data_IF_353849846605
#
_entry.id   IF_353849846605
#
_cell.length_a   1.000
_cell.length_b   1.000
_cell.length_c   1.000
_cell.angle_alpha   90.00
_cell.angle_beta   90.00
_cell.angle_gamma   90.00
#
_symmetry.space_group_name_H-M   'P 1'
#
loop_
_entity.id
_entity.type
_entity.pdbx_description
1 polymer ?
#
# COMPACT_ATOMS: atom_id res chain seq x y z
N UNK A 1 1.05 23.53 11.10
CA UNK A 1 1.61 22.10 11.49
C UNK A 1 0.91 20.91 10.57
N UNK A 2 1.49 20.08 9.79
CA UNK A 2 1.03 19.03 8.81
C UNK A 2 1.15 18.35 9.82
N UNK A 3 0.08 17.18 10.36
CA UNK A 3 0.55 15.91 11.00
C UNK A 3 0.86 14.63 9.70
N UNK A 4 2.07 13.87 9.76
CA UNK A 4 2.22 12.88 8.87
C UNK A 4 1.24 11.62 8.89
N UNK A 5 0.54 11.16 8.00
CA UNK A 5 0.11 10.06 7.82
C UNK A 5 1.37 8.94 7.48
N UNK A 6 1.31 7.90 8.46
CA UNK A 6 1.80 6.36 8.57
C UNK A 6 1.68 5.22 8.23
N UNK A 7 1.81 4.40 6.98
CA UNK A 7 1.69 3.35 6.66
C UNK A 7 2.50 2.31 7.20
N UNK A 8 2.91 1.65 8.68
CA UNK A 8 3.50 1.06 8.94
C UNK A 8 4.43 -0.73 8.57
N UNK A 9 4.16 -0.89 7.33
CA UNK A 9 3.88 -2.20 6.42
C UNK A 9 2.88 -2.56 6.56
N UNK A 10 3.48 -4.23 6.29
CA UNK A 10 2.36 -4.89 6.78
C UNK A 10 3.25 -6.43 7.74
N UNK A 11 2.42 -7.29 9.10
CA UNK A 11 3.09 -7.88 9.71
C UNK A 11 2.00 -8.59 9.99
N UNK A 12 3.02 -10.16 10.18
CA UNK A 12 2.26 -11.32 10.76
C UNK A 12 2.14 -10.98 12.29
N UNK A 13 0.65 -10.96 12.83
CA UNK A 13 0.61 -11.42 13.86
C UNK A 13 -0.90 -12.49 14.48
N UNK A 14 -0.34 -13.22 15.76
CA UNK A 14 -1.48 -14.12 15.62
C UNK A 14 -2.43 -13.49 16.64
N UNK A 15 -3.63 -13.27 16.84
CA UNK A 15 -5.28 -12.82 17.07
C UNK A 15 -5.89 -14.40 17.32
N UNK A 16 -5.93 -14.23 18.87
CA UNK A 16 -6.52 -15.67 19.13
C UNK A 16 -5.91 -16.77 18.83
N UNK A 17 -5.87 -17.62 18.09
CA UNK A 17 -6.12 -18.73 17.59
C UNK A 17 -5.91 -18.69 16.00
N UNK A 18 -5.40 -17.68 15.14
CA UNK A 18 -5.39 -17.46 14.04
C UNK A 18 -4.12 -16.14 13.49
N UNK A 19 -3.43 -16.51 12.99
CA UNK A 19 -2.86 -15.68 12.04
C UNK A 19 -2.90 -15.10 11.08
N UNK A 20 -2.99 -13.48 11.42
CA UNK A 20 -3.42 -12.64 10.21
C UNK A 20 -1.77 -12.42 9.76
N UNK A 21 -1.96 -11.46 7.99
CA UNK A 21 -1.60 -10.39 7.68
C UNK A 21 -2.12 -9.24 7.80
N UNK A 22 -1.23 -7.93 8.90
CA UNK A 22 -2.07 -7.26 8.82
C UNK A 22 -1.23 -6.03 8.29
N UNK A 23 -2.04 -4.88 7.92
CA UNK A 23 -1.81 -3.36 7.84
C UNK A 23 -2.22 -2.52 8.28
N UNK A 24 -1.54 -1.37 9.22
CA UNK A 24 -2.36 -0.24 9.63
C UNK A 24 -1.60 1.46 9.22
N UNK A 25 -2.42 2.08 9.23
CA UNK A 25 -1.92 3.76 9.30
C UNK A 25 -2.57 4.15 10.75
N UNK A 26 -1.88 5.02 11.31
CA UNK A 26 -1.43 5.75 11.89
C UNK A 26 -1.07 7.09 12.05
N UNK A 27 -1.20 8.10 13.15
CA UNK A 27 -0.86 9.45 13.01
C UNK A 27 0.16 9.76 13.46
N UNK A 28 1.37 10.50 12.37
CA UNK A 28 2.66 10.30 12.87
C UNK A 28 3.27 11.05 14.46
N UNK A 29 2.12 12.00 14.64
CA UNK A 29 2.43 12.45 16.01
C UNK A 29 2.40 11.96 16.85
N UNK A 30 1.35 10.92 17.67
CA UNK A 30 1.11 10.13 18.53
C UNK A 30 0.87 8.84 18.25
N UNK A 31 0.67 8.06 16.88
CA UNK A 31 0.49 7.24 17.17
C UNK A 31 -0.75 6.17 16.65
N UNK A 32 -1.96 7.74 16.49
CA UNK A 32 -3.15 7.14 17.02
C UNK A 32 -3.81 6.11 15.94
N UNK A 33 -4.24 5.11 15.97
CA UNK A 33 -4.49 4.45 14.68
C UNK A 33 -5.54 4.95 14.11
N UNK A 34 -5.30 5.06 12.66
CA UNK A 34 -6.48 5.62 12.14
C UNK A 34 -7.53 4.46 10.92
N UNK A 35 -6.92 3.92 10.41
CA UNK A 35 -7.63 2.71 9.76
C UNK A 35 -6.35 1.69 9.44
N UNK A 36 -7.06 0.16 9.39
CA UNK A 36 -6.09 -0.73 8.65
C UNK A 36 -6.75 -1.91 7.95
N UNK A 37 -5.98 -2.75 7.78
CA UNK A 37 -6.63 -4.21 6.64
C UNK A 37 -5.79 -5.37 7.44
N UNK A 38 -6.59 -6.89 6.63
CA UNK A 38 -6.10 -7.64 7.11
C UNK A 38 -5.75 -8.38 5.58
N UNK A 39 -5.01 -9.02 5.01
CA UNK A 39 -4.64 -9.25 3.90
C UNK A 39 -6.28 -10.25 3.91
N UNK A 40 -6.45 -10.44 2.02
CA UNK A 40 -7.47 -10.93 1.78
C UNK A 40 -7.18 -12.31 0.81
N UNK A 41 -5.84 -12.01 0.41
CA UNK A 41 -5.28 -13.20 -0.72
C UNK A 41 -3.47 -13.63 0.03
N UNK A 42 -3.39 -14.86 0.56
CA UNK A 42 -2.36 -15.59 0.73
C UNK A 42 -1.29 -15.67 -0.44
N UNK A 43 -0.10 -15.77 -0.37
CA UNK A 43 0.61 -16.06 -1.45
C UNK A 43 1.09 -17.46 -1.17
N UNK A 44 1.34 -18.06 -2.41
CA UNK A 44 2.40 -19.23 -2.24
C UNK A 44 3.87 -19.02 -2.65
N UNK A 45 4.87 -19.45 -2.10
CA UNK A 45 6.18 -18.57 -2.66
C UNK A 45 6.80 -20.32 -2.20
N UNK A 46 7.74 -20.97 -3.40
CA UNK A 46 8.47 -22.06 -3.44
C UNK A 46 7.56 -23.33 -2.61
N UNK A 47 6.74 -23.17 -3.11
CA UNK A 47 5.42 -24.46 -2.87
C UNK A 47 5.18 -24.37 -1.36
N UNK A 48 5.43 -23.15 -0.45
CA UNK A 48 4.96 -22.94 0.30
C UNK A 48 3.97 -21.82 0.48
N UNK A 49 3.15 -22.09 1.19
CA UNK A 49 1.73 -21.31 1.22
C UNK A 49 1.91 -20.18 2.30
N UNK A 50 1.63 -19.63 2.28
CA UNK A 50 1.44 -18.17 3.86
C UNK A 50 0.46 -19.01 4.95
N UNK A 51 0.93 -18.87 5.57
CA UNK A 51 0.45 -19.77 7.01
C UNK A 51 -0.48 -18.40 7.66
N UNK A 52 -1.61 -18.13 6.92
CA UNK A 52 -2.42 -16.77 7.76
C UNK A 52 -4.19 -17.30 6.73
N UNK A 53 -4.66 -16.65 7.95
CA UNK A 53 -6.19 -16.79 7.40
C UNK A 53 -6.40 -15.41 6.78
N UNK A 54 -6.98 -15.61 5.59
CA UNK A 54 -7.60 -14.52 4.80
C UNK A 54 -9.12 -13.62 5.33
N UNK A 55 -8.93 -12.11 5.26
CA UNK A 55 -10.04 -11.70 5.46
C UNK A 55 -11.13 -11.85 4.69
N UNK A 56 -12.44 -11.24 4.81
CA UNK A 56 -13.51 -10.82 3.88
C UNK A 56 -13.52 -9.60 3.49
N UNK A 57 -14.19 -9.76 2.17
CA UNK A 57 -14.77 -8.37 2.07
C UNK A 57 -15.78 -7.80 3.20
N UNK A 58 -15.92 -6.73 3.76
CA UNK A 58 -15.87 -5.29 3.29
C UNK A 58 -14.13 -4.61 2.96
N UNK A 59 -13.80 -4.10 2.29
CA UNK A 59 -12.40 -2.99 2.34
C UNK A 59 -12.66 -2.01 3.16
N UNK A 60 -12.00 -1.81 4.53
CA UNK A 60 -12.23 -0.20 5.15
C UNK A 60 -11.16 0.70 4.26
N UNK A 61 -11.78 1.97 3.75
CA UNK A 61 -11.61 3.30 3.41
C UNK A 61 -11.49 3.96 4.22
N UNK A 62 -10.73 4.85 4.16
CA UNK A 62 -10.61 6.28 5.11
C UNK A 62 -10.64 7.59 3.88
N UNK A 63 -11.66 8.20 4.47
CA UNK A 63 -11.79 9.53 3.45
C UNK A 63 -10.94 10.92 4.54
N UNK A 64 -10.36 11.37 3.51
CA UNK A 64 -9.76 12.54 4.08
C UNK A 64 -9.56 13.45 3.15
N UNK A 65 -9.37 15.25 3.43
CA UNK A 65 -9.13 16.30 2.84
C UNK A 65 -7.99 15.82 1.36
N UNK A 66 -7.49 14.65 1.09
CA UNK A 66 -6.78 14.35 0.45
C UNK A 66 -7.67 13.08 -0.44
N UNK A 67 -8.83 13.12 -0.48
CA UNK A 67 -9.73 12.29 -1.13
C UNK A 67 -9.42 10.94 -0.31
N UNK A 68 -10.36 9.75 -0.91
CA UNK A 68 -10.66 8.54 -0.63
C UNK A 68 -8.89 7.29 -0.57
N UNK A 69 -9.23 7.13 0.46
CA UNK A 69 -7.71 6.11 0.54
C UNK A 69 -8.25 4.83 1.15
N UNK A 70 -7.59 3.82 0.81
CA UNK A 70 -7.94 2.56 0.61
C UNK A 70 -6.13 2.06 1.41
N UNK A 71 -6.14 0.67 2.18
CA UNK A 71 -4.74 0.34 2.34
C UNK A 71 -5.01 -1.79 1.57
N UNK A 72 -3.90 -2.08 0.83
CA UNK A 72 -4.05 -3.27 0.53
C UNK A 72 -2.84 -4.11 0.41
N UNK A 73 -2.58 -5.19 0.63
CA UNK A 73 -1.64 -5.65 1.36
C UNK A 73 -1.14 -7.14 -0.29
N UNK A 74 -0.13 -6.58 -0.40
CA UNK A 74 0.82 -7.81 -1.94
C UNK A 74 -1.04 -8.13 -2.80
N UNK A 75 -0.71 -9.29 -3.05
CA UNK A 75 -1.86 -10.38 -4.43
C UNK A 75 -2.94 -9.25 -3.88
N UNK A 76 -3.51 -8.52 -3.14
CA UNK A 76 -4.73 -7.89 -2.93
C UNK A 76 -5.09 -7.12 -3.83
N UNK A 77 -3.87 -6.32 -4.38
CA UNK A 77 -3.45 -5.29 -5.88
C UNK A 77 -4.38 -5.89 -6.37
N UNK A 78 -4.15 -6.88 -6.96
CA UNK A 78 -4.17 -7.69 -8.36
C UNK A 78 -4.38 -9.12 -8.80
N UNK A 79 -4.85 -9.71 -7.65
CA UNK A 79 -5.79 -10.99 -8.05
C UNK A 79 -7.18 -11.29 -6.82
N UNK A 80 -7.75 -11.77 -8.04
CA UNK A 80 -9.67 -12.06 -7.13
C UNK A 80 -9.98 -10.77 -6.94
N UNK A 81 -11.50 -11.62 -5.98
CA UNK A 81 -12.54 -10.29 -5.61
C UNK A 81 -11.44 -9.61 -4.93
N UNK A 82 -10.67 -8.91 -4.24
CA UNK A 82 -10.56 -7.67 -3.65
C UNK A 82 -9.87 -6.62 -4.69
N UNK A 83 -9.10 -7.37 -5.63
CA UNK A 83 -8.75 -6.60 -6.97
C UNK A 83 -9.85 -5.58 -7.62
N UNK A 84 -11.13 -6.97 -7.70
CA UNK A 84 -12.19 -6.12 -8.48
C UNK A 84 -12.86 -5.24 -7.51
N UNK A 85 -12.96 -5.65 -6.23
CA UNK A 85 -13.51 -4.27 -5.41
C UNK A 85 -13.04 -2.83 -5.53
N UNK A 86 -11.41 -3.38 -5.37
CA UNK A 86 -10.79 -2.08 -5.39
C UNK A 86 -10.86 -1.31 -6.88
N UNK A 87 -10.54 -1.82 -7.83
CA UNK A 87 -10.63 -1.19 -8.90
C UNK A 87 -12.48 -0.84 -9.16
N UNK A 88 -13.25 -1.04 -8.48
CA UNK A 88 -14.84 -0.40 -8.42
C UNK A 88 -15.22 0.59 -7.66
N UNK A 89 -14.19 1.01 -6.62
CA UNK A 89 -13.97 2.01 -5.92
C UNK A 89 -13.55 3.41 -6.71
N UNK A 90 -14.17 4.45 -6.24
CA UNK A 90 -13.15 5.92 -6.56
C UNK A 90 -12.71 6.20 -5.74
N UNK A 91 -11.14 5.46 -5.63
CA UNK A 91 -9.98 5.71 -4.63
C UNK A 91 -9.41 7.08 -5.10
N UNK A 92 -8.85 7.99 -3.92
CA UNK A 92 -7.96 8.87 -4.73
C UNK A 92 -6.24 8.02 -4.44
N UNK A 93 -6.54 7.24 -3.09
CA UNK A 93 -5.01 6.80 -2.94
C UNK A 93 -5.08 4.99 -2.30
N UNK A 94 -4.35 4.51 -3.11
CA UNK A 94 -4.37 2.83 -2.39
C UNK A 94 -3.12 2.56 -2.55
N UNK A 95 -2.72 2.42 -0.56
CA UNK A 95 -1.51 2.13 0.06
C UNK A 95 -1.22 0.34 -0.44
N UNK A 96 -0.09 0.39 -0.51
CA UNK A 96 0.31 -0.77 -0.87
C UNK A 96 1.67 -1.64 -0.32
N UNK A 97 1.62 -2.14 0.66
CA UNK A 97 2.25 -2.73 1.55
C UNK A 97 2.92 -4.13 0.73
N UNK A 98 3.94 -4.45 0.18
CA UNK A 98 4.01 -5.81 -0.46
C UNK A 98 5.38 -6.03 0.03
N UNK A 99 5.50 -7.60 -0.16
CA UNK A 99 7.08 -8.36 -0.68
C UNK A 99 6.82 -9.34 -1.99
N UNK A 100 7.81 -8.93 -2.30
CA UNK A 100 7.71 -9.75 -3.83
C UNK A 100 9.17 -9.94 -4.61
N UNK A 101 9.33 -11.52 -5.57
CA UNK A 101 10.62 -11.12 -5.81
C UNK A 101 10.73 -10.11 -7.11
N UNK A 102 9.56 -10.27 -7.64
CA UNK A 102 8.95 -8.60 -8.56
C UNK A 102 8.46 -7.86 -8.47
N UNK A 103 8.44 -6.50 -8.83
CA UNK A 103 7.60 -5.66 -8.34
C UNK A 103 6.53 -5.22 -10.19
N UNK A 104 7.02 -6.35 -11.07
CA UNK A 104 6.04 -6.06 -12.22
C UNK A 104 4.38 -6.22 -12.37
N UNK A 105 4.33 -7.59 -11.68
CA UNK A 105 2.62 -7.37 -11.37
C UNK A 105 1.53 -6.26 -10.50
N UNK A 106 2.65 -5.40 -9.61
CA UNK A 106 2.39 -4.02 -8.77
C UNK A 106 2.65 -3.29 -9.86
N UNK A 107 3.24 -2.82 -10.34
CA UNK A 107 3.42 -1.63 -11.37
C UNK A 107 2.43 -1.82 -12.63
N UNK A 108 2.07 -2.73 -13.12
CA UNK A 108 0.84 -3.20 -14.18
C UNK A 108 -0.54 -3.21 -13.91
N UNK A 109 -0.76 -3.53 -12.36
CA UNK A 109 -1.89 -2.93 -11.41
C UNK A 109 -2.29 -1.86 -11.42
N UNK A 110 -0.99 -1.23 -10.79
CA UNK A 110 -1.30 0.29 -10.33
C UNK A 110 -1.32 1.20 -11.31
N UNK A 111 -0.71 0.96 -12.74
CA UNK A 111 -0.57 1.73 -14.21
C UNK A 111 -2.76 1.50 -14.57
N UNK A 112 -2.82 -0.13 -14.16
CA UNK A 112 -4.07 0.15 -14.63
C UNK A 112 -5.56 0.44 -13.54
N UNK A 113 -5.44 0.90 -12.60
CA UNK A 113 -6.51 1.58 -11.69
C UNK A 113 -5.91 3.26 -11.77
N UNK A 114 -4.64 3.52 -12.00
CA UNK A 114 -4.09 5.20 -12.29
C UNK A 114 -5.21 5.39 -13.50
N UNK A 115 -4.95 4.59 -14.70
CA UNK A 115 -5.72 5.02 -16.00
C UNK A 115 -7.01 4.65 -16.05
N UNK A 116 -7.78 4.02 -15.12
CA UNK A 116 -9.29 3.88 -15.18
C UNK A 116 -9.72 4.87 -14.49
N UNK A 117 -9.32 5.33 -13.27
CA UNK A 117 -9.86 5.88 -12.19
C UNK A 117 -8.82 7.40 -11.30
N UNK A 118 -8.27 7.57 -12.18
CA UNK A 118 -6.85 8.47 -11.60
C UNK A 118 -6.55 8.29 -10.31
N UNK A 119 -6.80 7.06 -9.35
CA UNK A 119 -5.79 6.32 -8.00
C UNK A 119 -4.69 6.81 -8.50
N UNK A 120 -3.96 6.89 -6.99
CA UNK A 120 -2.56 6.95 -7.14
C UNK A 120 -2.03 5.79 -6.14
N UNK A 121 -1.24 4.95 -6.73
CA UNK A 121 -1.29 3.33 -5.98
C UNK A 121 0.24 3.47 -5.98
N UNK A 122 0.77 3.97 -4.28
CA UNK A 122 1.92 3.69 -4.00
C UNK A 122 2.11 2.42 -3.20
N UNK A 123 3.05 1.93 -3.49
CA UNK A 123 3.71 0.01 -3.20
C UNK A 123 5.00 0.63 -2.63
N UNK A 124 5.18 -0.26 -1.62
CA UNK A 124 6.62 -0.45 -0.85
C UNK A 124 6.60 -1.54 -0.66
N UNK A 125 7.45 -2.16 -2.00
CA UNK A 125 7.93 -3.50 -1.88
C UNK A 125 9.19 -3.82 -1.12
N UNK A 126 9.37 -4.87 -0.37
CA UNK A 126 10.69 -5.27 -0.25
C UNK A 126 10.76 -6.94 -0.33
N UNK A 127 12.23 -6.43 -1.04
CA UNK A 127 12.34 -7.56 -1.71
C UNK A 127 12.59 -9.07 -1.20
N UNK A 128 12.20 -10.20 -2.20
CA UNK A 128 12.38 -11.43 -1.26
C UNK A 128 13.51 -11.79 -0.85
N UNK A 129 13.89 -12.66 0.16
CA UNK A 129 15.55 -12.83 0.64
C UNK A 129 16.19 -13.84 -0.48
N UNK A 130 15.84 -14.42 -1.05
CA UNK A 130 16.11 -15.56 -1.79
C UNK A 130 16.33 -15.22 -3.80
N UNK A 131 16.46 -13.95 -3.94
CA UNK A 131 16.45 -13.41 -5.25
C UNK A 131 17.35 -12.61 -5.82
N UNK A 132 18.25 -13.51 -6.88
CA UNK A 132 19.68 -12.99 -7.43
C UNK A 132 19.19 -11.47 -8.15
N UNK A 133 19.77 -10.41 -7.83
CA UNK A 133 19.64 -8.88 -8.14
C UNK A 133 18.01 -8.93 -8.44
N UNK A 134 17.12 -7.90 -7.99
CA UNK A 134 16.13 -7.23 -8.10
C UNK A 134 16.34 -5.87 -7.33
N UNK A 135 15.63 -5.01 -7.78
CA UNK A 135 15.85 -3.48 -7.23
C UNK A 135 14.82 -3.18 -6.22
N UNK A 136 14.84 -2.62 -5.09
CA UNK A 136 13.67 -2.39 -4.01
C UNK A 136 13.61 -0.97 -4.69
N UNK A 137 12.35 -0.92 -4.97
CA UNK A 137 10.98 0.14 -5.80
C UNK A 137 10.31 0.41 -5.11
N UNK A 138 9.98 1.90 -4.98
CA UNK A 138 8.78 2.34 -5.05
C UNK A 138 8.37 3.03 -5.87
N UNK A 139 6.93 2.60 -6.17
CA UNK A 139 6.63 3.21 -7.86
C UNK A 139 5.52 4.29 -7.45
N UNK A 140 5.52 5.46 -7.86
CA UNK A 140 4.66 6.19 -7.85
C UNK A 140 4.75 7.15 -9.06
N UNK A 141 3.23 7.87 -9.72
CA UNK A 141 2.97 8.20 -11.17
C UNK A 141 2.24 9.44 -10.68
N UNK A 142 2.78 10.84 -11.44
CA UNK A 142 2.44 11.99 -11.68
C UNK A 142 3.48 12.68 -12.17
N UNK A 143 3.30 14.34 -12.63
CA UNK A 143 3.31 15.12 -13.24
C UNK A 143 4.88 15.88 -12.22
N UNK A 144 5.72 16.23 -12.91
CA UNK A 144 6.59 16.43 -12.91
C UNK A 144 7.09 17.25 -11.53
N UNK A 145 8.32 17.06 -11.31
CA UNK A 145 8.79 17.86 -9.90
C UNK A 145 9.49 18.76 -9.26
N UNK A 146 10.09 19.92 -8.48
CA UNK A 146 10.91 20.60 -8.47
C UNK A 146 11.43 20.47 -7.47
N UNK A 147 12.76 20.24 -7.08
CA UNK A 147 14.14 19.82 -5.98
C UNK A 147 14.13 20.48 -4.74
N UNK A 148 14.02 19.76 -3.81
CA UNK A 148 14.10 19.77 -2.39
C UNK A 148 15.48 19.34 -1.95
N UNK A 149 16.68 20.26 -1.48
CA UNK A 149 17.60 19.18 -0.76
C UNK A 149 17.51 19.24 1.00
N UNK A 150 17.06 17.82 1.28
CA UNK A 150 17.44 17.21 2.12
C UNK A 150 18.47 15.68 1.92
N UNK A 151 18.49 14.99 2.99
CA UNK A 151 18.89 14.09 2.83
C UNK A 151 18.13 12.66 3.10
N UNK A 152 16.86 12.75 2.69
CA UNK A 152 16.32 11.92 2.19
C UNK A 152 15.50 11.83 0.67
N UNK A 153 15.29 10.55 0.15
CA UNK A 153 14.37 10.67 -1.36
C UNK A 153 13.05 10.69 -1.42
N UNK A 154 13.05 11.61 -1.39
CA UNK A 154 11.09 11.51 -1.76
C UNK A 154 10.72 12.12 -2.86
N UNK A 155 9.84 11.07 -3.41
CA UNK A 155 9.68 10.88 -4.81
C UNK A 155 7.85 11.52 -4.51
N UNK A 156 7.67 12.95 -5.45
CA UNK A 156 6.85 13.69 -5.11
C UNK A 156 5.96 14.21 -6.13
N UNK A 157 4.92 14.12 -5.81
CA UNK A 157 3.72 13.83 -7.09
C UNK A 157 2.23 14.89 -6.59
N UNK A 158 2.01 15.59 -7.35
CA UNK A 158 1.00 16.96 -6.84
C UNK A 158 -0.17 17.03 -7.32
N UNK A 159 -1.14 17.21 -6.47
CA UNK A 159 -2.63 17.87 -6.72
C UNK A 159 -2.64 18.95 -5.48
N UNK A 160 -3.22 20.26 -5.80
CA UNK A 160 -3.13 21.15 -4.60
C UNK A 160 -4.15 21.03 -3.75
N UNK A 161 -4.08 21.31 -2.61
CA UNK A 161 -4.66 22.23 -1.50
C UNK A 161 -5.80 21.26 -0.49
N UNK A 162 -4.96 20.26 0.14
CA UNK A 162 -5.00 20.68 2.29
C UNK A 162 -4.34 20.18 2.97
N UNK A 163 -3.99 20.66 4.02
CA UNK A 163 -2.76 20.11 4.58
C UNK A 163 -2.36 18.89 5.18
N UNK A 164 -2.32 17.86 4.46
CA UNK A 164 -2.25 16.02 4.96
C UNK A 164 -0.93 15.97 4.04
N UNK A 165 0.43 15.54 5.07
CA UNK A 165 1.52 14.96 4.27
C UNK A 165 1.48 13.37 4.05
N UNK A 166 1.72 12.37 3.16
CA UNK A 166 1.90 11.39 3.24
C UNK A 166 2.87 10.62 3.70
N UNK A 167 3.70 9.79 4.42
CA UNK A 167 4.78 9.17 4.50
C UNK A 167 4.79 7.86 4.59
N UNK A 168 5.26 7.31 3.80
CA UNK A 168 5.49 5.90 3.34
C UNK A 168 6.59 5.30 3.93
N UNK A 169 7.52 4.36 5.42
CA UNK A 169 8.10 3.74 5.17
C UNK A 169 8.95 2.64 4.29
N UNK A 170 9.47 1.77 4.50
CA UNK A 170 9.92 0.79 3.73
C UNK A 170 10.93 -0.15 4.86
#
# INVERSE_FOLDING_TARGET
MSIPFIVLGSFHEQVENRWRNHAEAVLGLDGTHLFGCDKRKSVTFNNCKEGIECSPIPLTCLLTPLGLMAIAICKDLFEGEPAAVLASLPLDWLLVPSMSDTINPHKVSARTMHNKGGTIVAVANQEMPVGTASLPGFVHYDKEPVPCKTDLTIISITKKESDLTLIVFN
#
